data_IF_389333146319
#
_entry.id   IF_389333146319
#
_cell.length_a   1.000
_cell.length_b   1.000
_cell.length_c   1.000
_cell.angle_alpha   90.00
_cell.angle_beta   90.00
_cell.angle_gamma   90.00
#
_symmetry.space_group_name_H-M   'P 1'
#
loop_
_entity.id
_entity.type
_entity.pdbx_description
1 polymer ?
#
# COMPACT_ATOMS: atom_id res chain seq x y z
N UNK A 1 11.88 -17.43 -8.91
CA UNK A 1 11.12 -17.24 -9.36
C UNK A 1 10.58 -16.90 -7.89
N UNK A 2 10.57 -15.69 -7.52
CA UNK A 2 9.68 -15.24 -5.80
C UNK A 2 8.32 -15.37 -5.55
N UNK A 3 8.01 -16.29 -5.19
CA UNK A 3 6.33 -16.54 -5.06
C UNK A 3 5.52 -15.85 -4.77
N UNK A 4 4.04 -15.11 -4.94
CA UNK A 4 3.77 -14.89 -4.72
C UNK A 4 3.41 -14.79 -3.28
N UNK A 5 3.11 -13.50 -2.45
CA UNK A 5 2.94 -13.60 -0.96
C UNK A 5 1.38 -13.71 -1.18
N UNK A 6 1.03 -14.52 -0.09
CA UNK A 6 -0.28 -14.78 0.45
C UNK A 6 -1.06 -13.37 1.49
N UNK A 7 -1.95 -12.92 1.32
CA UNK A 7 -1.90 -11.85 2.22
C UNK A 7 -3.48 -12.06 2.70
N UNK A 8 -4.03 -11.92 3.77
CA UNK A 8 -5.26 -12.27 4.37
C UNK A 8 -5.94 -11.04 4.47
N UNK A 9 -6.97 -10.70 4.09
CA UNK A 9 -7.30 -9.15 4.51
C UNK A 9 -8.78 -9.22 5.17
N UNK A 10 -8.66 -8.27 6.32
CA UNK A 10 -9.98 -8.12 7.22
C UNK A 10 -10.33 -6.63 6.85
N UNK A 11 -11.86 -6.78 7.74
CA UNK A 11 -12.55 -5.06 7.42
C UNK A 11 -14.07 -5.42 6.80
N UNK A 12 -14.39 -4.51 6.58
CA UNK A 12 -15.69 -4.60 5.98
C UNK A 12 -15.71 -5.01 4.88
N UNK A 13 -17.12 -5.83 4.68
CA UNK A 13 -17.72 -6.56 3.56
C UNK A 13 -17.46 -6.12 2.02
N UNK A 14 -18.14 -4.92 2.14
CA UNK A 14 -17.70 -3.89 1.03
C UNK A 14 -16.37 -3.14 0.57
N UNK A 15 -15.56 -2.84 1.74
CA UNK A 15 -14.37 -2.51 1.33
C UNK A 15 -13.17 -3.94 1.07
N UNK A 16 -13.38 -4.96 0.85
CA UNK A 16 -12.90 -6.13 0.19
C UNK A 16 -13.12 -6.34 -0.30
N UNK A 17 -14.71 -6.35 -0.89
CA UNK A 17 -15.18 -6.37 -2.15
C UNK A 17 -14.62 -5.63 -3.42
N UNK A 18 -14.48 -4.38 -3.04
CA UNK A 18 -14.05 -3.55 -3.35
C UNK A 18 -12.10 -3.49 -3.83
N UNK A 19 -11.70 -4.12 -2.93
CA UNK A 19 -10.15 -4.37 -2.95
C UNK A 19 -10.31 -5.35 -3.86
N UNK A 20 -11.04 -6.61 -3.74
CA UNK A 20 -10.66 -7.66 -5.01
C UNK A 20 -11.27 -7.53 -6.16
N UNK A 21 -12.05 -6.78 -6.47
CA UNK A 21 -12.39 -6.21 -7.64
C UNK A 21 -11.31 -5.34 -8.50
N UNK A 22 -10.07 -5.07 -7.96
CA UNK A 22 -8.90 -3.85 -8.46
C UNK A 22 -7.45 -5.50 -8.43
N UNK A 23 -7.84 -6.64 -7.43
CA UNK A 23 -6.72 -7.15 -7.54
C UNK A 23 -6.20 -7.90 -8.37
N UNK A 24 -6.38 -7.82 -9.86
CA UNK A 24 -5.49 -8.32 -10.70
C UNK A 24 -5.09 -7.30 -11.41
N UNK A 25 -4.88 -6.10 -10.97
CA UNK A 25 -3.66 -5.13 -11.38
C UNK A 25 -2.33 -5.57 -11.34
N UNK A 26 -2.17 -6.95 -10.20
CA UNK A 26 -1.06 -6.97 -10.07
C UNK A 26 -1.04 -8.35 -9.69
N UNK A 27 0.45 -9.06 -9.43
CA UNK A 27 -0.04 -10.50 -9.23
C UNK A 27 1.19 -10.91 -8.17
N UNK A 28 1.90 -10.07 -7.37
CA UNK A 28 2.85 -9.64 -6.78
C UNK A 28 2.46 -10.75 -4.56
N UNK A 29 1.24 -9.98 -4.35
CA UNK A 29 0.22 -9.65 -3.29
C UNK A 29 -0.99 -10.66 -3.34
N UNK A 30 -1.45 -11.63 -3.32
CA UNK A 30 -2.33 -12.23 -3.00
C UNK A 30 -3.50 -12.21 -2.59
N UNK A 31 -4.28 -11.40 -2.25
CA UNK A 31 -5.03 -11.19 -1.64
C UNK A 31 -6.51 -12.20 -1.81
N UNK A 32 -6.89 -12.63 -0.28
CA UNK A 32 -7.35 -13.31 -0.19
C UNK A 32 -8.44 -13.69 1.43
N UNK A 33 -9.95 -13.81 1.54
CA UNK A 33 -10.53 -13.39 3.04
C UNK A 33 -10.62 -14.44 3.88
N UNK A 34 -9.92 -15.43 3.87
CA UNK A 34 -9.76 -16.39 4.56
C UNK A 34 -8.63 -16.72 4.99
N UNK A 35 -8.08 -16.94 6.36
CA UNK A 35 -7.03 -17.09 7.17
C UNK A 35 -6.04 -18.23 6.62
N UNK A 36 -4.87 -17.64 6.11
CA UNK A 36 -4.01 -18.77 5.81
C UNK A 36 -2.61 -18.82 6.65
N UNK A 37 -2.05 -19.97 7.29
CA UNK A 37 -0.95 -19.73 7.96
C UNK A 37 0.36 -19.41 7.23
N UNK A 38 1.04 -18.19 7.51
CA UNK A 38 1.99 -17.38 7.32
C UNK A 38 1.66 -16.25 5.90
N UNK A 39 0.63 -16.32 6.28
CA UNK A 39 -0.21 -15.24 5.11
C UNK A 39 -0.15 -13.24 5.92
N UNK A 40 0.17 -13.03 5.32
CA UNK A 40 0.80 -11.13 5.27
C UNK A 40 -0.69 -10.89 5.75
N UNK A 41 -0.85 -9.99 6.76
CA UNK A 41 -2.13 -9.57 7.67
C UNK A 41 -2.75 -8.51 7.05
N UNK A 42 -3.27 -8.06 6.44
CA UNK A 42 -3.99 -6.96 6.14
C UNK A 42 -5.27 -6.16 6.60
N UNK A 43 -5.29 -4.88 7.19
CA UNK A 43 -6.70 -4.68 7.72
C UNK A 43 -6.98 -3.32 7.41
N UNK A 44 -8.24 -3.59 6.69
CA UNK A 44 -9.15 -2.04 5.86
C UNK A 44 -10.27 -1.70 7.18
N UNK A 45 -9.61 -0.74 7.39
CA UNK A 45 -10.54 0.17 8.61
C UNK A 45 -11.22 1.46 8.82
N UNK A 46 -12.04 1.64 9.23
CA UNK A 46 -12.63 2.84 8.64
C UNK A 46 -12.40 3.53 9.95
N UNK A 47 -11.08 4.28 10.09
CA UNK A 47 -10.22 5.24 11.10
C UNK A 47 -10.48 6.45 11.21
N UNK A 48 -10.53 7.69 11.39
CA UNK A 48 -9.72 8.65 11.16
C UNK A 48 -8.42 8.74 11.60
N UNK A 49 -7.39 9.08 10.42
CA UNK A 49 -5.92 8.87 10.53
C UNK A 49 -4.91 9.82 9.80
N UNK A 50 -4.12 10.13 10.08
CA UNK A 50 -2.94 11.19 9.56
C UNK A 50 -2.47 10.41 8.05
N UNK A 51 -2.88 9.51 7.90
CA UNK A 51 -2.02 8.39 7.08
C UNK A 51 -2.84 7.62 6.22
N UNK A 52 -2.73 7.38 4.83
CA UNK A 52 -3.63 6.64 3.76
C UNK A 52 -3.78 5.04 4.54
N UNK A 53 -1.91 4.58 5.02
CA UNK A 53 -1.98 3.25 5.48
C UNK A 53 -1.06 3.40 6.87
N UNK A 54 -0.78 2.40 7.99
CA UNK A 54 0.51 2.33 8.58
C UNK A 54 0.92 1.09 8.79
N UNK A 55 1.64 0.71 9.32
CA UNK A 55 2.06 -0.25 9.45
C UNK A 55 2.49 -0.90 11.04
N UNK A 56 2.33 -2.12 11.00
CA UNK A 56 2.76 -2.63 12.26
C UNK A 56 3.34 -3.62 12.33
N UNK A 57 4.29 -4.49 12.99
CA UNK A 57 5.19 -5.87 12.41
C UNK A 57 4.45 -7.00 13.20
N UNK A 58 3.57 -7.01 14.08
CA UNK A 58 2.32 -7.94 14.35
C UNK A 58 1.62 -7.77 13.57
N UNK A 59 0.77 -6.57 13.59
CA UNK A 59 -0.53 -6.82 13.04
C UNK A 59 -0.57 -6.44 11.71
N UNK A 60 0.33 -6.29 11.02
CA UNK A 60 0.54 -6.25 9.25
C UNK A 60 0.33 -4.56 8.80
N UNK A 61 0.30 -4.62 7.94
CA UNK A 61 -0.35 -3.66 6.89
C UNK A 61 -1.89 -2.71 7.20
N UNK A 62 -1.91 -2.05 7.66
CA UNK A 62 -3.25 -1.26 8.04
C UNK A 62 -3.90 -0.13 6.66
N UNK A 63 -4.90 0.06 6.24
CA UNK A 63 -5.19 0.86 5.82
C UNK A 63 -6.62 1.38 5.94
N UNK A 64 -6.30 2.97 6.04
CA UNK A 64 -7.89 3.71 6.59
C UNK A 64 -9.07 3.64 5.19
N UNK A 65 -10.30 3.09 5.49
CA UNK A 65 -11.47 3.68 4.16
C UNK A 65 -11.93 4.81 4.45
N UNK A 66 -11.47 5.38 5.38
CA UNK A 66 -12.07 6.82 5.57
C UNK A 66 -11.97 7.36 4.52
N UNK A 67 -12.78 8.47 3.86
CA UNK A 67 -13.31 9.06 2.55
C UNK A 67 -12.21 8.72 1.31
N UNK A 68 -12.61 7.25 1.14
CA UNK A 68 -11.58 6.23 0.38
C UNK A 68 -12.25 6.63 -1.36
N UNK A 69 -13.49 7.09 -0.85
CA UNK A 69 -14.62 6.72 -1.90
C UNK A 69 -13.85 8.75 -2.81
N UNK A 70 -14.33 9.34 -2.09
CA UNK A 70 -13.86 11.11 -2.19
C UNK A 70 -12.33 10.86 -2.61
N UNK A 71 -11.36 10.31 -2.22
CA UNK A 71 -9.87 10.46 -2.78
C UNK A 71 -10.27 9.63 -3.60
N UNK A 72 -10.78 9.03 -3.83
CA UNK A 72 -10.80 7.36 -5.13
C UNK A 72 -11.36 8.35 -6.43
N UNK A 73 -12.43 9.20 -6.14
CA UNK A 73 -13.00 10.04 -7.11
C UNK A 73 -11.99 11.47 -7.53
N UNK A 74 -11.22 12.14 -6.71
CA UNK A 74 -10.54 13.00 -6.95
C UNK A 74 -9.70 12.54 -8.00
N UNK A 75 -8.90 11.19 -7.57
CA UNK A 75 -7.96 10.63 -8.24
C UNK A 75 -8.32 10.44 -10.02
N UNK A 76 -9.66 10.16 -9.94
CA UNK A 76 -10.49 9.49 -11.06
C UNK A 76 -10.19 8.37 -11.32
N UNK A 77 -10.12 7.16 -9.99
CA UNK A 77 -9.64 6.61 -9.88
C UNK A 77 -10.95 5.54 -9.30
N UNK A 78 -10.90 4.04 -10.00
CA UNK A 78 -11.91 2.87 -8.92
C UNK A 78 -11.37 2.85 -7.56
N UNK A 79 -12.25 2.55 -6.55
CA UNK A 79 -12.34 2.98 -5.04
C UNK A 79 -11.43 1.94 -4.90
N UNK A 80 -11.93 0.39 -5.86
CA UNK A 80 -10.55 -0.65 -5.46
C UNK A 80 -9.01 -0.15 -6.25
N UNK A 81 -8.78 0.09 -6.67
CA UNK A 81 -7.65 0.36 -7.72
C UNK A 81 -6.96 1.46 -6.24
N UNK A 82 -7.49 2.64 -5.49
CA UNK A 82 -6.95 3.50 -4.83
C UNK A 82 -6.81 2.39 -2.98
N UNK A 83 -8.06 1.07 -2.75
CA UNK A 83 -7.68 0.56 -2.00
C UNK A 83 -6.28 -0.34 -2.00
N UNK A 84 -6.45 -0.74 -3.42
CA UNK A 84 -5.13 -1.76 -3.82
C UNK A 84 -3.99 -1.16 -3.56
N UNK A 85 -3.60 0.01 -4.26
CA UNK A 85 -2.46 0.79 -4.14
C UNK A 85 -1.90 1.15 -3.04
N UNK A 86 -2.82 1.45 -1.59
CA UNK A 86 -2.48 1.76 -0.17
C UNK A 86 -2.29 0.54 0.91
N UNK A 87 -3.05 -0.93 0.24
CA UNK A 87 -2.52 -1.92 0.49
C UNK A 87 -1.17 -2.14 0.01
N UNK A 88 -0.85 -2.02 -1.02
CA UNK A 88 0.33 -2.53 -1.79
C UNK A 88 1.51 -1.59 -1.25
N UNK A 89 1.16 -0.23 -0.60
CA UNK A 89 2.71 0.49 -0.09
C UNK A 89 2.68 0.25 1.64
N UNK A 90 1.54 -0.85 2.01
CA UNK A 90 1.61 -1.33 3.60
C UNK A 90 1.88 -2.11 3.12
N UNK A 91 1.88 -3.16 2.89
CA UNK A 91 2.57 -4.83 2.77
C UNK A 91 4.07 -4.34 2.17
N UNK A 92 4.68 -3.87 1.55
CA UNK A 92 5.76 -3.18 1.00
C UNK A 92 6.64 -3.37 2.24
N UNK A 93 6.07 -1.99 3.00
CA UNK A 93 6.74 -2.04 3.93
C UNK A 93 7.06 -2.68 5.42
N UNK A 94 5.63 -3.38 5.19
CA UNK A 94 5.43 -4.49 6.34
C UNK A 94 6.47 -5.75 5.55
N UNK A 95 6.52 -5.89 4.82
CA UNK A 95 7.33 -7.46 4.20
C UNK A 95 8.92 -6.43 4.25
N UNK A 96 9.33 -5.50 4.55
CA UNK A 96 10.75 -5.15 4.66
C UNK A 96 10.71 -5.08 5.90
N UNK A 97 9.70 -4.98 6.79
CA UNK A 97 10.14 -4.95 8.39
C UNK A 97 10.04 -6.46 8.49
N UNK A 98 9.44 -7.49 8.40
CA UNK A 98 9.32 -8.71 8.82
C UNK A 98 11.16 -8.91 7.85
N UNK A 99 11.19 -8.89 6.66
CA UNK A 99 12.84 -9.75 6.50
C UNK A 99 13.91 -8.78 7.49
N UNK A 100 13.49 -7.31 8.05
CA UNK A 100 14.88 -7.04 8.37
C UNK A 100 14.26 -6.32 9.86
N UNK A 101 14.61 -7.37 11.02
CA UNK A 101 14.03 -7.45 11.95
C UNK A 101 14.66 -5.94 13.48
N UNK A 102 15.64 -5.41 12.75
CA UNK A 102 16.28 -4.18 13.38
C UNK A 102 15.30 -2.93 13.09
N UNK A 103 14.56 -2.80 11.77
CA UNK A 103 13.73 -2.11 11.02
C UNK A 103 12.66 -1.98 12.46
N UNK A 104 12.51 -0.21 12.70
CA UNK A 104 11.36 0.12 13.46
C UNK A 104 9.90 1.04 12.27
N UNK A 105 9.09 0.99 12.31
CA UNK A 105 8.31 1.42 11.37
C UNK A 105 8.52 2.95 11.17
N UNK A 106 8.88 3.41 12.12
CA UNK A 106 9.37 5.09 11.64
C UNK A 106 10.46 5.53 10.93
N UNK A 107 11.30 3.81 10.80
CA UNK A 107 12.46 4.54 9.74
C UNK A 107 12.07 4.50 8.21
N UNK A 108 10.77 3.67 7.41
CA UNK A 108 10.63 3.84 6.49
C UNK A 108 10.00 5.68 5.92
N UNK A 109 9.25 5.93 7.49
CA UNK A 109 9.03 7.66 6.99
C UNK A 109 10.06 8.76 6.61
N UNK A 110 10.12 9.46 5.81
CA UNK A 110 10.70 10.44 4.73
C UNK A 110 9.80 11.60 4.70
N UNK A 111 10.39 12.99 4.71
CA UNK A 111 9.57 14.21 4.53
C UNK A 111 9.77 14.63 3.10
N UNK A 112 11.06 14.04 2.08
CA UNK A 112 11.27 14.72 0.84
C UNK A 112 11.74 13.56 -0.03
N UNK A 113 11.41 13.92 -1.42
CA UNK A 113 10.11 14.66 -1.73
C UNK A 113 9.02 14.40 -1.64
N UNK A 114 8.01 15.56 -1.40
CA UNK A 114 6.99 15.23 -0.87
C UNK A 114 5.75 14.73 -1.78
N UNK A 115 6.49 14.45 -3.32
CA UNK A 115 5.19 13.29 -4.05
C UNK A 115 5.82 11.93 -4.13
N UNK A 116 6.70 11.44 -2.99
CA UNK A 116 7.05 9.95 -2.81
C UNK A 116 5.64 9.46 -2.06
N UNK A 117 4.89 8.37 -2.42
CA UNK A 117 4.37 7.72 -1.57
C UNK A 117 4.58 7.25 -0.46
N UNK A 118 5.72 6.57 -0.30
CA UNK A 118 6.43 6.62 1.13
C UNK A 118 6.60 7.86 2.47
N UNK A 119 6.57 9.31 1.25
CA UNK A 119 6.71 10.12 2.63
C UNK A 119 5.75 10.39 3.27
N UNK A 120 5.68 11.12 4.76
CA UNK A 120 5.75 11.58 5.56
C UNK A 120 4.81 12.54 5.52
N UNK A 121 2.90 13.03 5.94
CA UNK A 121 2.34 13.80 5.15
C UNK A 121 1.46 14.65 6.79
N UNK A 122 1.05 15.51 6.29
CA UNK A 122 0.59 15.88 7.90
C UNK A 122 -1.33 15.43 8.11
N UNK A 123 -1.79 15.76 6.68
CA UNK A 123 -3.15 14.98 6.40
C UNK A 123 -3.07 14.54 5.74
N UNK A 124 -4.39 13.80 5.36
CA UNK A 124 -4.78 12.39 4.28
C UNK A 124 -5.20 12.95 2.86
N UNK A 125 -5.57 14.45 2.71
CA UNK A 125 -5.56 15.14 2.15
C UNK A 125 -4.22 15.17 0.93
N UNK A 126 -3.27 15.72 1.87
CA UNK A 126 -1.80 15.67 1.34
C UNK A 126 -1.73 14.19 -0.14
N UNK A 127 -1.90 13.45 0.46
CA UNK A 127 -1.37 11.61 0.34
C UNK A 127 -2.54 12.03 -1.24
N UNK A 128 -3.37 12.56 -1.04
CA UNK A 128 -4.58 11.95 -2.31
C UNK A 128 -3.16 13.36 -3.36
N UNK A 129 -3.19 14.18 -3.17
CA UNK A 129 -2.21 15.38 -4.05
C UNK A 129 -0.40 14.04 -4.44
N UNK A 130 -0.25 13.37 -4.05
CA UNK A 130 1.11 12.64 -3.95
C UNK A 130 1.23 11.40 -4.63
N UNK A 131 -0.55 10.69 -4.49
CA UNK A 131 -0.82 9.91 -5.46
C UNK A 131 -0.58 10.48 -6.87
N UNK A 132 -1.65 11.25 -7.53
CA UNK A 132 -1.70 11.90 -8.79
C UNK A 132 -0.53 11.49 -9.22
N UNK A 133 0.32 11.83 -8.53
CA UNK A 133 1.60 12.39 -9.81
C UNK A 133 2.58 10.98 -9.41
N UNK A 134 2.18 10.16 -8.68
CA UNK A 134 3.07 8.58 -7.56
C UNK A 134 3.96 8.53 -8.14
N UNK A 135 5.45 8.74 -7.88
CA UNK A 135 6.62 7.96 -8.11
C UNK A 135 7.32 8.04 -6.88
N UNK A 136 8.07 6.93 -6.58
CA UNK A 136 8.89 6.02 -5.80
C UNK A 136 9.83 6.93 -6.21
N UNK A 137 10.36 8.00 -4.87
CA UNK A 137 11.57 8.43 -4.85
C UNK A 137 12.98 7.79 -5.43
N UNK A 138 14.20 8.20 -6.11
CA UNK A 138 15.61 7.06 -6.01
C UNK A 138 15.84 6.94 -4.79
N UNK A 139 15.62 7.53 -3.15
CA UNK A 139 15.94 6.81 -1.86
C UNK A 139 15.32 6.01 -1.26
N UNK A 140 13.97 6.27 -1.94
CA UNK A 140 13.01 5.15 -1.51
C UNK A 140 13.27 3.44 -2.31
N UNK A 141 13.73 4.11 -3.55
CA UNK A 141 13.62 2.66 -4.23
C UNK A 141 15.18 2.08 -3.90
N UNK A 142 15.93 2.66 -3.82
CA UNK A 142 17.40 2.19 -3.50
C UNK A 142 17.44 1.69 -1.77
N UNK A 143 16.32 2.40 -0.68
CA UNK A 143 16.33 1.66 0.55
C UNK A 143 15.56 0.51 0.71
N UNK A 144 14.54 0.33 0.16
CA UNK A 144 13.87 -1.11 -0.06
C UNK A 144 14.22 -1.87 -1.09
N UNK A 145 14.95 -1.80 -1.92
CA UNK A 145 15.76 -2.70 -2.79
C UNK A 145 16.76 -2.74 -2.19
N UNK A 146 17.45 -2.58 -1.23
CA UNK A 146 19.00 -3.15 0.04
C UNK A 146 18.12 -4.03 0.79
N UNK A 147 16.40 -3.65 1.25
CA UNK A 147 16.13 -4.42 2.43
C UNK A 147 15.23 -6.06 1.53
N UNK A 148 15.66 -6.06 0.28
CA UNK A 148 15.32 -7.22 -0.37
C UNK A 148 13.81 -7.78 -0.76
N UNK A 149 13.12 -6.13 -1.29
CA UNK A 149 11.83 -6.37 -1.56
C UNK A 149 11.90 -5.25 -2.70
N UNK A 150 12.45 -5.84 -3.55
CA UNK A 150 12.32 -5.01 -4.99
C UNK A 150 11.56 -5.56 -5.60
N UNK A 151 10.79 -6.60 -5.46
CA UNK A 151 10.03 -7.41 -6.19
C UNK A 151 8.25 -6.83 -5.84
N UNK A 152 8.24 -5.98 -4.75
CA UNK A 152 7.35 -5.50 -4.21
C UNK A 152 7.12 -3.90 -5.07
N UNK A 153 8.53 -3.53 -4.88
CA UNK A 153 8.60 -2.00 -5.04
C UNK A 153 8.23 -2.24 -6.88
N UNK A 154 9.05 -2.85 -7.77
CA UNK A 154 8.28 -3.34 -9.22
C UNK A 154 7.16 -2.99 -9.67
N UNK A 155 6.31 -4.43 -9.01
CA UNK A 155 5.10 -4.61 -8.90
C UNK A 155 4.27 -3.40 -8.19
N UNK A 156 4.43 -2.62 -7.66
CA UNK A 156 4.11 -1.15 -7.65
C UNK A 156 3.93 -0.02 -8.42
N UNK A 157 5.37 0.09 -9.02
CA UNK A 157 5.39 0.77 -10.16
C UNK A 157 4.44 0.51 -11.41
N UNK A 158 4.48 -0.94 -11.77
CA UNK A 158 3.63 -1.51 -12.81
C UNK A 158 2.13 -1.19 -12.29
N UNK A 159 1.64 -0.96 -11.49
CA UNK A 159 0.15 -0.50 -10.82
C UNK A 159 0.26 0.68 -10.80
N UNK A 160 1.18 1.55 -10.34
CA UNK A 160 0.81 3.18 -10.68
C UNK A 160 1.02 3.55 -12.49
N UNK A 161 1.92 2.65 -13.01
CA UNK A 161 2.01 2.95 -14.46
C UNK A 161 0.89 3.01 -15.43
N UNK A 162 0.19 1.68 -14.76
CA UNK A 162 -1.38 1.54 -15.10
C UNK A 162 -2.10 2.51 -14.84
N UNK A 163 -2.39 3.16 -13.77
CA UNK A 163 -3.43 3.71 -13.17
C UNK A 163 -3.29 5.38 -13.66
N UNK A 164 -1.95 5.39 -14.08
CA UNK A 164 -1.68 7.15 -14.78
C UNK A 164 -2.50 7.00 -16.43
N UNK A 165 -2.12 5.66 -17.03
CA UNK A 165 -2.63 5.61 -18.31
C UNK A 165 -3.98 5.74 -18.56
N UNK A 166 -4.80 5.66 -17.41
CA UNK A 166 -6.10 5.19 -17.44
C UNK A 166 -6.99 6.51 -16.87
N UNK A 167 -6.12 7.42 -16.10
CA UNK A 167 -6.62 8.83 -15.89
C UNK A 167 -6.15 10.47 -17.25
#
# INVERSE_FOLDING_TARGET
>A
MDSAIPVFVQGNRSDIDDLFSARGLQARFWFQGAPLPGAAPLRLVDRPGAALFAVERETGGVVSTIESHGIARYLGLQRGAYLLLCSMLGLTQWRALILNPLLQPEDFAHDTPDVCPFARHACIQDYALTLERGCICRPCFAFFHCLGVEPELLALRDVFAHLQVAA
#
